data_IF_496959550281
#
_entry.id   IF_496959550281
#
_cell.length_a   1.000
_cell.length_b   1.000
_cell.length_c   1.000
_cell.angle_alpha   90.00
_cell.angle_beta   90.00
_cell.angle_gamma   90.00
#
_symmetry.space_group_name_H-M   'P 1'
#
loop_
_entity.id
_entity.type
_entity.pdbx_description
1 polymer ?
#
# COMPACT_ATOMS: atom_id res chain seq x y z
N UNK A 1 -7.35 58.43 -9.04
CA UNK A 1 -7.27 57.28 -8.04
C UNK A 1 -7.86 56.04 -8.08
N UNK A 2 -8.02 55.44 -9.59
CA UNK A 2 -8.08 54.70 -10.26
C UNK A 2 -6.80 54.41 -10.69
N UNK A 3 -6.07 55.39 -11.34
CA UNK A 3 -4.75 55.89 -11.85
C UNK A 3 -3.87 55.73 -10.42
N UNK A 4 -4.43 55.45 -8.85
CA UNK A 4 -3.44 55.53 -7.91
C UNK A 4 -3.36 53.98 -7.50
N UNK A 5 -4.07 53.10 -7.13
CA UNK A 5 -4.30 51.96 -6.82
C UNK A 5 -3.80 50.78 -8.29
N UNK A 6 -4.61 51.10 -9.06
CA UNK A 6 -3.63 50.36 -9.84
C UNK A 6 -2.20 51.18 -10.29
N UNK A 7 -1.68 52.03 -10.70
CA UNK A 7 -0.82 52.83 -9.86
C UNK A 7 0.16 52.15 -8.91
N UNK A 8 -0.28 51.79 -7.99
CA UNK A 8 0.57 50.44 -6.92
C UNK A 8 0.65 49.51 -7.24
N UNK A 9 -0.59 48.83 -7.56
CA UNK A 9 -0.24 47.20 -8.53
C UNK A 9 0.33 47.34 -9.79
N UNK A 10 0.37 48.20 -10.48
CA UNK A 10 1.44 48.07 -11.72
C UNK A 10 2.50 49.27 -12.02
N UNK A 11 2.45 49.93 -11.14
CA UNK A 11 3.82 50.62 -10.72
C UNK A 11 5.14 50.18 -10.22
N UNK A 12 4.72 48.82 -9.29
CA UNK A 12 5.83 48.09 -8.76
C UNK A 12 6.05 46.47 -9.31
N UNK A 13 7.38 46.23 -9.83
CA UNK A 13 7.25 45.06 -10.46
C UNK A 13 7.13 43.72 -9.41
N UNK A 14 7.34 43.88 -8.52
CA UNK A 14 7.13 42.64 -7.56
C UNK A 14 5.37 42.58 -7.28
N UNK A 15 4.65 43.60 -7.47
CA UNK A 15 2.99 43.57 -7.25
C UNK A 15 2.06 43.13 -8.78
N UNK A 16 2.85 43.57 -9.76
CA UNK A 16 2.86 43.09 -11.13
C UNK A 16 3.26 41.59 -11.30
N UNK A 17 4.17 41.56 -11.03
CA UNK A 17 4.30 40.10 -11.05
C UNK A 17 3.93 39.07 -9.81
N UNK A 18 2.94 39.39 -9.23
CA UNK A 18 1.96 38.72 -8.53
C UNK A 18 0.67 38.81 -9.20
N UNK A 19 0.07 39.91 -9.34
CA UNK A 19 -0.89 39.92 -10.49
C UNK A 19 -0.81 39.00 -11.15
N UNK A 20 0.24 39.41 -12.17
CA UNK A 20 0.51 37.92 -13.19
C UNK A 20 0.17 36.93 -13.03
N UNK A 21 1.11 36.13 -11.74
CA UNK A 21 1.07 34.50 -11.07
C UNK A 21 -0.10 34.21 -11.00
N UNK A 22 -0.96 35.05 -10.02
CA UNK A 22 -2.45 35.19 -9.51
C UNK A 22 -3.38 34.72 -10.86
N UNK A 23 -3.48 35.91 -11.62
CA UNK A 23 -4.28 35.91 -12.74
C UNK A 23 -4.08 34.42 -13.74
N UNK A 24 -2.91 34.13 -14.02
CA UNK A 24 -2.77 32.82 -14.76
C UNK A 24 -2.35 31.30 -13.89
N UNK A 25 -2.34 31.64 -12.78
CA UNK A 25 -2.91 30.39 -11.91
C UNK A 25 -4.51 30.24 -12.04
N UNK A 26 -4.65 31.15 -11.56
CA UNK A 26 -6.49 31.82 -11.78
C UNK A 26 -7.02 30.61 -13.05
N UNK A 27 -6.63 31.33 -13.89
CA UNK A 27 -6.92 30.88 -15.42
C UNK A 27 -6.67 29.56 -15.38
N UNK A 28 -5.52 28.82 -15.25
CA UNK A 28 -5.43 27.56 -15.80
C UNK A 28 -6.01 26.52 -15.05
N UNK A 29 -6.12 26.83 -13.43
CA UNK A 29 -6.65 26.08 -12.50
C UNK A 29 -8.28 25.64 -12.83
N UNK A 30 -9.18 27.03 -13.38
CA UNK A 30 -10.20 27.15 -14.45
C UNK A 30 -10.25 26.10 -15.15
N UNK A 31 -9.14 26.99 -16.61
CA UNK A 31 -9.24 25.65 -17.72
C UNK A 31 -9.06 23.95 -17.42
N UNK A 32 -8.35 24.05 -16.36
CA UNK A 32 -7.75 22.68 -16.17
C UNK A 32 -9.00 21.52 -15.28
N UNK A 33 -10.13 22.34 -14.59
CA UNK A 33 -11.05 21.53 -13.80
C UNK A 33 -12.06 21.67 -14.90
N UNK A 34 -12.12 22.70 -15.74
CA UNK A 34 -13.20 22.58 -16.48
C UNK A 34 -12.99 21.24 -17.94
N UNK A 35 -11.65 20.63 -18.58
CA UNK A 35 -11.05 19.80 -19.18
C UNK A 35 -11.53 18.19 -18.48
N UNK A 36 -11.12 18.57 -17.09
CA UNK A 36 -11.38 17.66 -16.01
C UNK A 36 -12.87 17.11 -16.06
N UNK A 37 -13.64 18.17 -16.20
CA UNK A 37 -15.19 17.84 -15.96
C UNK A 37 -16.04 17.26 -17.11
N UNK A 38 -15.27 17.88 -18.62
CA UNK A 38 -15.52 17.20 -19.86
C UNK A 38 -15.31 15.76 -20.01
N UNK A 39 -14.60 15.12 -18.80
CA UNK A 39 -14.68 13.90 -19.20
C UNK A 39 -12.72 13.64 -19.34
N UNK A 40 -12.16 14.35 -19.18
CA UNK A 40 -10.88 14.05 -19.90
C UNK A 40 -9.82 13.93 -18.77
N UNK A 41 -9.15 12.03 -18.35
CA UNK A 41 -8.38 12.49 -17.41
C UNK A 41 -6.97 12.25 -17.80
N UNK A 42 -6.31 12.97 -17.27
CA UNK A 42 -4.89 13.42 -17.39
C UNK A 42 -3.92 12.28 -16.74
N UNK A 43 -2.45 12.23 -16.95
CA UNK A 43 -1.40 11.25 -16.47
C UNK A 43 -1.65 11.78 -14.72
N UNK A 44 -1.08 10.96 -14.06
CA UNK A 44 -0.73 11.00 -12.66
C UNK A 44 -0.41 12.15 -11.96
N UNK A 45 0.36 12.90 -12.45
CA UNK A 45 0.96 13.78 -12.31
C UNK A 45 -0.07 15.37 -12.68
N UNK A 46 -1.04 15.13 -13.35
CA UNK A 46 -1.93 16.36 -13.83
C UNK A 46 -3.18 16.68 -12.57
N UNK A 47 -3.47 15.53 -11.44
CA UNK A 47 -4.08 16.10 -10.32
C UNK A 47 -2.84 16.84 -9.51
N UNK A 48 -1.97 16.59 -8.89
CA UNK A 48 -0.36 17.61 -8.29
C UNK A 48 -0.88 18.83 -8.95
N UNK A 49 -0.58 18.65 -10.27
CA UNK A 49 -0.03 20.24 -11.03
C UNK A 49 -1.50 21.10 -11.00
N UNK A 50 -2.32 20.84 -11.35
CA UNK A 50 -3.96 21.09 -10.55
C UNK A 50 -4.33 21.48 -9.79
N UNK A 51 -4.13 20.63 -8.78
CA UNK A 51 -4.69 20.79 -7.27
C UNK A 51 -3.71 21.27 -6.49
N UNK A 52 -2.58 21.31 -6.75
CA UNK A 52 -1.11 21.49 -5.69
C UNK A 52 -0.51 22.59 -6.18
N UNK A 53 0.14 22.13 -7.16
CA UNK A 53 0.93 23.35 -7.64
C UNK A 53 0.62 24.58 -8.13
N UNK A 54 -0.36 24.87 -9.01
CA UNK A 54 -1.03 25.80 -9.49
C UNK A 54 -1.63 26.78 -8.33
N UNK A 55 -2.94 25.92 -7.30
CA UNK A 55 -3.25 27.05 -6.41
C UNK A 55 -2.00 27.23 -5.56
N UNK A 56 -0.72 26.63 -5.40
CA UNK A 56 0.39 27.22 -4.61
C UNK A 56 1.07 28.71 -5.03
N UNK A 57 1.26 28.65 -6.49
CA UNK A 57 1.41 29.51 -7.52
C UNK A 57 0.41 30.80 -7.35
N UNK A 58 -1.00 30.62 -6.98
CA UNK A 58 -2.12 31.36 -6.97
C UNK A 58 -1.84 32.12 -5.46
N UNK A 59 -1.54 31.34 -4.72
CA UNK A 59 -1.09 32.04 -3.30
C UNK A 59 0.14 32.82 -2.79
N UNK A 60 1.15 32.60 -3.77
CA UNK A 60 2.20 33.10 -3.76
C UNK A 60 2.02 34.43 -4.61
N UNK A 61 0.94 34.18 -5.33
CA UNK A 61 0.90 35.63 -6.47
C UNK A 61 -0.07 36.68 -5.66
N UNK A 62 -1.08 36.09 -5.34
CA UNK A 62 -2.20 36.70 -4.05
C UNK A 62 -1.07 37.27 -2.64
N UNK A 63 -0.05 36.53 -2.18
CA UNK A 63 0.57 37.37 -1.02
C UNK A 63 1.82 38.57 -1.99
N UNK A 64 2.27 38.03 -2.84
CA UNK A 64 3.39 39.19 -3.69
C UNK A 64 2.67 40.64 -3.85
N UNK A 65 1.50 40.49 -4.25
CA UNK A 65 0.02 41.57 -4.23
C UNK A 65 0.84 42.94 -3.13
N UNK A 66 0.28 42.51 -1.95
CA UNK A 66 0.40 43.15 -0.66
C UNK A 66 2.02 43.51 -0.14
N UNK A 67 2.59 42.33 -0.25
CA UNK A 67 4.13 42.71 -0.14
C UNK A 67 5.02 43.87 -1.28
N UNK A 68 4.51 43.56 -2.59
CA UNK A 68 4.96 44.91 -3.24
C UNK A 68 4.23 46.27 -3.29
N UNK A 69 3.03 46.03 -2.75
CA UNK A 69 2.64 47.59 -2.53
C UNK A 69 3.15 48.47 -1.40
N UNK A 70 3.35 47.79 -0.39
CA UNK A 70 4.11 47.75 1.19
C UNK A 70 5.51 48.19 0.47
N UNK A 71 6.01 47.38 0.17
CA UNK A 71 7.28 48.12 -0.09
C UNK A 71 7.46 49.25 -1.52
N UNK A 72 6.54 49.74 -2.06
CA UNK A 72 6.20 50.75 -2.58
C UNK A 72 6.03 52.00 -2.46
N UNK A 73 5.40 52.41 -1.16
CA UNK A 73 5.05 52.86 -0.16
C UNK A 73 6.20 53.00 0.45
N UNK A 74 6.90 52.41 1.09
CA UNK A 74 8.24 52.43 1.97
C UNK A 74 9.21 53.03 0.87
N UNK A 75 9.22 52.79 -0.40
CA UNK A 75 10.54 53.21 -1.46
C UNK A 75 10.03 54.75 -1.20
N UNK A 76 8.77 55.28 -1.85
CA UNK A 76 8.17 56.38 -2.01
C UNK A 76 8.40 57.60 -0.81
N UNK A 77 7.78 57.41 0.15
CA UNK A 77 8.02 57.83 1.66
C UNK A 77 9.83 58.32 1.80
N UNK A 78 10.75 57.26 1.12
CA UNK A 78 12.11 57.86 1.46
C UNK A 78 12.43 58.37 -0.20
N UNK A 79 11.84 58.84 -0.93
CA UNK A 79 12.14 59.91 -1.39
C UNK A 79 12.43 61.56 -1.34
N UNK A 80 12.13 62.00 -1.63
CA UNK A 80 12.49 63.66 -1.66
C UNK A 80 11.11 64.00 -2.08
N UNK A 81 10.28 64.68 -0.81
CA UNK A 81 8.54 64.95 -0.85
C UNK A 81 7.81 63.52 -0.45
N UNK A 82 8.14 62.88 -0.03
CA UNK A 82 7.63 61.43 -0.12
C UNK A 82 7.00 61.76 1.80
N UNK A 83 6.75 62.84 2.39
CA UNK A 83 6.54 62.91 3.82
C UNK A 83 5.02 62.93 3.93
N UNK A 84 4.27 63.21 3.12
CA UNK A 84 2.36 63.60 2.96
C UNK A 84 1.67 61.98 2.53
N UNK A 85 3.52 60.87 2.34
CA UNK A 85 2.39 59.22 2.15
C UNK A 85 2.12 59.07 3.32
N UNK A 86 0.68 58.36 3.54
CA UNK A 86 0.12 57.32 4.51
C UNK A 86 0.93 56.85 4.58
N UNK A 87 1.60 56.48 6.03
CA UNK A 87 1.90 54.80 6.82
C UNK A 87 1.15 53.54 6.21
N UNK A 88 0.09 53.58 6.84
CA UNK A 88 -1.23 52.46 6.19
C UNK A 88 -2.25 53.18 5.14
N UNK A 89 -2.51 52.13 4.17
CA UNK A 89 -3.68 52.36 3.58
C UNK A 89 -5.43 53.02 4.17
N UNK A 90 -5.88 54.69 3.94
CA UNK A 90 -6.75 54.79 4.28
C UNK A 90 -7.96 54.30 4.14
N UNK A 91 -9.11 53.98 4.63
CA UNK A 91 -9.88 53.13 4.76
C UNK A 91 -10.74 53.86 4.92
N UNK A 92 -11.94 55.13 4.10
CA UNK A 92 -12.77 56.06 4.62
C UNK A 92 -14.11 55.49 3.42
N UNK A 93 -14.98 54.82 4.51
CA UNK A 93 -16.44 54.36 4.25
C UNK A 93 -17.21 54.85 3.45
N UNK A 94 -16.83 56.24 3.77
CA UNK A 94 -17.79 57.79 3.47
C UNK A 94 -17.90 57.90 2.07
N UNK A 95 -16.61 57.42 1.43
CA UNK A 95 -16.42 57.89 -0.14
C UNK A 95 -16.88 57.07 -0.59
N UNK A 96 -17.34 57.05 -1.83
CA UNK A 96 -18.14 56.27 -2.78
C UNK A 96 -17.25 55.14 -3.41
N UNK A 97 -15.96 55.85 -4.04
CA UNK A 97 -14.98 55.29 -4.77
C UNK A 97 -14.21 54.24 -3.52
N UNK A 98 -14.21 54.29 -2.33
CA UNK A 98 -13.40 53.13 -1.36
C UNK A 98 -14.53 52.44 -0.95
N UNK A 99 -16.32 52.85 -1.16
CA UNK A 99 -17.11 51.55 -0.91
C UNK A 99 -17.16 50.71 -2.37
N UNK A 100 -17.44 51.20 -3.39
CA UNK A 100 -17.39 50.42 -4.73
C UNK A 100 -15.79 49.26 -4.86
N UNK A 101 -14.89 49.86 -4.34
CA UNK A 101 -14.26 49.14 -4.90
C UNK A 101 -13.29 48.24 -3.31
N UNK A 102 -14.12 48.56 -1.88
CA UNK A 102 -14.68 47.37 -0.76
C UNK A 102 -15.92 46.21 -1.56
N UNK A 103 -16.74 46.60 -1.91
CA UNK A 103 -17.76 45.44 -3.24
C UNK A 103 -16.45 44.80 -3.76
N UNK A 104 -16.00 45.28 -4.63
CA UNK A 104 -15.06 44.77 -5.49
C UNK A 104 -14.02 43.71 -4.92
N UNK A 105 -13.38 44.15 -3.72
CA UNK A 105 -12.59 43.34 -3.37
C UNK A 105 -12.67 42.14 -2.35
N UNK A 106 -14.42 42.44 -1.54
CA UNK A 106 -15.14 41.51 -0.99
C UNK A 106 -15.60 40.48 -1.83
N UNK A 107 -16.33 41.21 -3.45
CA UNK A 107 -16.40 39.61 -4.39
C UNK A 107 -15.13 38.89 -4.39
N UNK A 108 -14.28 39.54 -5.25
CA UNK A 108 -12.63 38.58 -5.66
C UNK A 108 -12.15 38.22 -4.55
N UNK A 109 -12.52 38.21 -2.88
CA UNK A 109 -12.16 37.36 -1.32
C UNK A 109 -12.78 36.45 -1.69
N UNK A 110 -14.08 36.62 -2.28
CA UNK A 110 -14.94 35.17 -1.97
C UNK A 110 -14.61 34.28 -2.90
N UNK A 111 -14.72 35.08 -4.47
CA UNK A 111 -14.30 34.31 -5.50
C UNK A 111 -13.19 32.95 -5.22
N UNK A 112 -12.26 33.87 -4.28
CA UNK A 112 -10.65 33.44 -4.38
C UNK A 112 -10.69 32.43 -3.17
N UNK A 113 -11.58 32.64 -1.97
CA UNK A 113 -12.10 31.63 -0.78
C UNK A 113 -12.93 30.30 -1.71
N UNK A 114 -13.60 30.35 -2.31
CA UNK A 114 -14.24 29.48 -3.58
C UNK A 114 -13.56 28.58 -3.98
N UNK A 115 -12.54 29.39 -4.87
CA UNK A 115 -11.52 28.48 -5.65
C UNK A 115 -10.35 28.18 -4.92
N UNK A 116 -9.65 28.51 -3.75
CA UNK A 116 -8.84 27.83 -3.21
C UNK A 116 -9.23 26.88 -2.32
N UNK A 117 -10.51 26.84 -1.55
CA UNK A 117 -11.13 25.77 -0.88
C UNK A 117 -11.91 24.70 -1.42
N UNK A 118 -12.08 25.14 -2.87
CA UNK A 118 -12.44 23.76 -3.70
C UNK A 118 -11.03 23.12 -4.69
N UNK A 119 -9.75 23.90 -4.71
CA UNK A 119 -8.88 23.32 -5.14
C UNK A 119 -7.33 22.51 -3.78
N UNK A 120 -7.81 23.11 -2.72
CA UNK A 120 -7.17 22.47 -1.67
C UNK A 120 -8.49 21.07 -1.52
N UNK A 121 -9.24 20.95 -1.73
CA UNK A 121 -10.44 19.89 -1.00
C UNK A 121 -10.01 18.94 -2.20
N UNK A 122 -10.30 18.98 -3.35
CA UNK A 122 -9.81 18.47 -4.83
C UNK A 122 -7.91 17.89 -4.44
N UNK A 123 -7.36 18.46 -4.21
CA UNK A 123 -5.93 18.46 -3.95
C UNK A 123 -6.03 17.19 -2.94
N UNK A 124 -6.25 17.30 -1.74
CA UNK A 124 -6.83 16.51 -0.49
C UNK A 124 -7.16 15.16 -0.86
N UNK A 125 -7.90 14.76 -1.42
CA UNK A 125 -8.76 13.92 -2.32
C UNK A 125 -8.10 13.39 -3.25
N UNK A 126 -6.95 13.77 -3.83
CA UNK A 126 -6.23 13.55 -5.16
C UNK A 126 -4.77 12.48 -4.46
N UNK A 127 -4.57 13.14 -2.72
CA UNK A 127 -3.58 12.65 -2.27
C UNK A 127 -3.80 11.61 -1.71
N UNK A 128 -5.25 11.05 -1.73
CA UNK A 128 -5.86 9.54 -0.93
C UNK A 128 -6.48 8.62 -1.63
N UNK A 129 -5.35 9.20 -3.05
CA UNK A 129 -5.86 8.02 -3.95
C UNK A 129 -4.75 6.86 -4.52
N UNK A 130 -5.25 5.72 -4.47
CA UNK A 130 -4.23 4.53 -5.00
C UNK A 130 -3.76 5.10 -6.49
N UNK A 131 -3.68 5.92 -6.85
CA UNK A 131 -3.04 6.65 -8.25
C UNK A 131 -2.02 7.47 -7.88
N UNK A 132 -2.43 8.53 -7.19
CA UNK A 132 -1.30 9.15 -6.29
C UNK A 132 -0.24 8.56 -5.64
N UNK A 133 -0.69 7.66 -4.55
CA UNK A 133 0.03 6.70 -3.70
C UNK A 133 0.86 5.79 -4.44
N UNK A 134 0.58 5.02 -5.75
CA UNK A 134 1.24 4.17 -6.05
C UNK A 134 1.81 5.01 -7.76
N UNK A 135 1.33 5.74 -8.11
CA UNK A 135 2.20 6.19 -9.57
C UNK A 135 2.83 7.26 -8.98
N UNK A 136 2.76 7.91 -8.33
CA UNK A 136 3.26 9.38 -8.14
C UNK A 136 4.85 9.44 -8.30
N UNK A 137 5.24 7.93 -7.25
CA UNK A 137 6.47 8.10 -6.83
C UNK A 137 6.79 6.39 -7.28
N UNK A 138 6.38 6.20 -8.72
CA UNK A 138 6.47 4.86 -9.10
C UNK A 138 7.68 4.06 -8.83
N UNK A 139 8.54 4.46 -8.90
CA UNK A 139 10.46 3.81 -8.99
C UNK A 139 9.98 3.18 -7.68
N UNK A 140 9.72 3.45 -6.59
CA UNK A 140 9.83 3.12 -5.03
C UNK A 140 8.37 2.52 -4.22
N UNK A 141 7.35 2.93 -5.30
CA UNK A 141 5.95 2.13 -4.62
C UNK A 141 5.29 0.96 -6.01
N UNK A 142 6.17 1.17 -6.92
CA UNK A 142 5.81 -0.47 -7.64
C UNK A 142 5.59 -1.93 -7.18
N UNK A 143 6.34 -2.06 -6.31
CA UNK A 143 6.27 -3.31 -5.62
C UNK A 143 4.74 -3.40 -5.23
N UNK A 144 4.65 -2.25 -4.02
CA UNK A 144 3.44 -2.31 -3.49
C UNK A 144 2.15 -2.15 -4.34
N UNK A 145 2.03 -1.17 -4.78
CA UNK A 145 0.99 -0.59 -6.13
C UNK A 145 1.00 -2.35 -6.80
N UNK A 146 1.62 -3.05 -7.59
CA UNK A 146 1.92 -3.70 -8.38
C UNK A 146 0.82 -5.36 -7.45
N UNK A 147 1.34 -5.36 -6.25
CA UNK A 147 0.74 -6.32 -5.27
C UNK A 147 -1.11 -6.06 -4.87
N UNK A 148 -0.99 -4.68 -4.56
CA UNK A 148 -2.19 -4.23 -3.95
C UNK A 148 -3.55 -4.36 -5.44
N UNK A 149 -2.87 -4.05 -6.74
CA UNK A 149 -3.77 -4.69 -7.66
C UNK A 149 -4.64 -5.41 -8.03
N UNK A 150 -3.78 -6.34 -7.67
CA UNK A 150 -3.81 -7.91 -7.58
C UNK A 150 -4.75 -8.66 -6.35
N UNK A 151 -4.46 -8.14 -5.45
CA UNK A 151 -5.27 -8.39 -4.14
C UNK A 151 -6.56 -8.38 -4.10
N UNK A 152 -7.22 -8.97 -2.69
CA UNK A 152 -8.86 -9.27 -1.97
C UNK A 152 -9.05 -7.44 -2.29
N UNK A 153 -8.00 -7.07 -2.21
CA UNK A 153 -8.03 -5.45 -1.51
C UNK A 153 -8.03 -4.55 -2.53
N UNK A 154 -7.93 -4.68 -3.97
CA UNK A 154 -7.69 -3.79 -5.10
C UNK A 154 -8.52 -2.87 -5.42
N UNK A 155 -9.79 -2.67 -4.83
CA UNK A 155 -11.18 -1.87 -4.61
C UNK A 155 -10.75 -0.85 -3.50
N UNK A 156 -10.21 -1.31 -2.68
CA UNK A 156 -9.81 -0.35 -1.00
C UNK A 156 -8.85 0.45 -1.54
N UNK A 157 -8.91 2.10 -1.28
CA UNK A 157 -8.05 2.80 -1.49
C UNK A 157 -7.00 2.59 -0.57
N UNK A 158 -5.69 2.90 -1.05
CA UNK A 158 -4.14 3.04 0.07
C UNK A 158 -4.59 3.95 1.50
N UNK A 159 -5.65 5.03 1.03
CA UNK A 159 -5.85 5.99 2.42
C UNK A 159 -6.33 5.22 3.19
N UNK A 160 -7.39 4.04 2.54
CA UNK A 160 -8.55 3.72 3.98
C UNK A 160 -7.95 2.65 5.20
N UNK A 161 -6.53 1.92 4.83
CA UNK A 161 -5.48 1.26 5.41
C UNK A 161 -4.60 2.20 5.93
N UNK A 162 -4.08 2.98 4.99
CA UNK A 162 -2.56 3.84 5.45
C UNK A 162 -2.77 4.95 6.00
N UNK A 163 -4.12 5.80 5.95
CA UNK A 163 -4.39 7.10 6.33
C UNK A 163 -5.50 7.37 7.32
N UNK A 164 -5.22 7.15 8.53
CA UNK A 164 -6.24 7.37 9.08
C UNK A 164 -7.48 8.51 9.00
N UNK A 165 -8.67 8.18 9.67
CA UNK A 165 -9.86 9.22 9.57
C UNK A 165 -9.65 10.14 11.01
N UNK A 166 -10.33 11.21 10.17
CA UNK A 166 -9.78 12.39 11.82
C UNK A 166 -8.75 13.33 11.31
N UNK A 167 -8.50 14.76 12.40
CA UNK A 167 -7.46 15.93 11.88
C UNK A 167 -6.45 15.34 12.74
N UNK A 168 -5.62 14.22 13.63
CA UNK A 168 -4.80 14.17 13.73
C UNK A 168 -4.19 13.12 12.69
N UNK A 169 -4.53 12.47 12.02
CA UNK A 169 -4.11 11.44 11.36
C UNK A 169 -4.07 12.02 10.08
N UNK A 170 -5.18 13.11 9.50
CA UNK A 170 -4.61 14.05 8.32
C UNK A 170 -3.10 14.63 8.58
N UNK A 171 -2.84 15.35 9.57
CA UNK A 171 -1.60 16.37 10.17
C UNK A 171 -0.48 15.11 9.94
N UNK A 172 -1.05 14.10 10.91
CA UNK A 172 -0.13 13.19 10.93
C UNK A 172 0.74 12.50 9.46
N UNK A 173 -0.23 11.89 8.91
CA UNK A 173 -0.15 11.20 7.27
C UNK A 173 0.85 12.86 6.51
N UNK A 174 0.11 14.14 6.25
CA UNK A 174 0.94 14.88 5.48
C UNK A 174 2.58 14.94 5.78
N UNK A 175 2.91 15.17 7.23
CA UNK A 175 4.15 15.66 8.15
C UNK A 175 4.98 13.74 7.33
N UNK A 176 4.57 13.08 7.78
CA UNK A 176 5.10 11.86 7.02
C UNK A 176 5.71 11.83 5.88
N UNK A 177 3.75 12.13 4.99
CA UNK A 177 4.26 12.34 3.29
C UNK A 177 5.05 13.31 2.93
N UNK A 178 5.31 14.34 3.72
CA UNK A 178 6.36 15.14 3.06
C UNK A 178 8.10 15.07 3.67
N UNK A 179 7.95 14.13 4.34
CA UNK A 179 9.25 13.26 4.65
C UNK A 179 9.39 12.61 3.94
N UNK A 180 8.31 11.57 3.89
CA UNK A 180 8.59 10.76 1.95
C UNK A 180 9.11 11.12 0.67
N UNK A 181 7.98 12.71 0.30
CA UNK A 181 9.36 13.58 -0.49
C UNK A 181 10.20 13.54 -0.62
N UNK A 182 10.53 14.14 0.58
CA UNK A 182 12.26 14.39 0.57
C UNK A 182 12.78 12.91 1.10
N UNK A 183 12.85 12.08 1.44
CA UNK A 183 13.53 10.61 1.33
C UNK A 183 13.64 10.32 -0.30
N UNK A 184 12.05 10.40 -0.74
CA UNK A 184 12.76 10.19 -2.21
C UNK A 184 13.30 11.12 -3.25
N UNK A 185 13.73 12.30 -2.84
CA UNK A 185 13.97 13.61 -3.44
C UNK A 185 15.33 13.28 -3.73
N UNK A 186 16.00 12.40 -2.34
CA UNK A 186 17.53 12.28 -1.97
C UNK A 186 17.45 11.24 -1.83
N UNK A 187 17.34 10.38 -2.18
CA UNK A 187 17.41 8.83 -2.11
C UNK A 187 18.11 8.50 -0.60
N UNK A 188 17.07 8.85 0.02
CA UNK A 188 17.35 8.35 1.41
C UNK A 188 16.12 7.32 2.01
N UNK A 189 16.16 6.27 1.61
CA UNK A 189 15.40 5.23 1.68
C UNK A 189 16.07 3.91 1.98
N UNK A 190 15.55 2.72 2.78
CA UNK A 190 15.96 1.79 2.44
C UNK A 190 15.44 0.74 1.58
N UNK A 191 15.86 -0.03 1.23
CA UNK A 191 16.11 -1.00 -0.01
C UNK A 191 16.46 -2.31 0.46
N UNK A 192 15.71 -3.36 0.38
CA UNK A 192 13.53 -3.55 0.45
C UNK A 192 13.54 -2.68 1.66
N UNK A 193 12.01 -2.04 1.40
CA UNK A 193 11.03 -1.05 2.69
C UNK A 193 10.98 -2.02 3.83
N UNK A 194 11.48 -1.61 5.05
CA UNK A 194 11.49 -2.78 6.66
C UNK A 194 9.70 -2.83 6.79
N UNK A 195 9.93 -4.23 7.27
CA UNK A 195 8.80 -4.38 7.47
C UNK A 195 8.82 -5.26 9.30
N UNK A 196 8.27 -5.14 10.09
CA UNK A 196 6.65 -4.57 9.98
C UNK A 196 6.77 -3.30 10.36
N UNK A 197 5.73 -2.74 9.46
CA UNK A 197 5.41 -1.25 9.56
C UNK A 197 5.25 -0.90 11.01
N UNK A 198 5.66 0.48 11.61
CA UNK A 198 5.83 1.32 13.04
C UNK A 198 4.63 1.74 13.05
N UNK A 199 3.77 2.52 11.61
CA UNK A 199 3.22 3.30 11.81
C UNK A 199 1.67 3.20 11.55
N UNK A 200 1.48 1.47 11.36
CA UNK A 200 0.09 1.14 10.75
C UNK A 200 -0.90 1.17 11.70
N UNK A 201 -2.36 1.61 11.66
CA UNK A 201 -3.37 2.16 12.58
C UNK A 201 -3.74 0.67 13.02
N UNK A 202 -4.39 0.30 14.45
CA UNK A 202 -4.39 -0.65 14.73
C UNK A 202 -5.81 -1.35 14.40
N UNK A 203 -6.14 -2.82 14.34
CA UNK A 203 -7.09 -3.58 13.62
C UNK A 203 -8.45 -3.09 13.69
N UNK A 204 -8.89 -2.33 14.97
CA UNK A 204 -10.33 -1.67 15.04
C UNK A 204 -10.75 -0.64 14.30
N UNK A 205 -9.42 0.55 13.95
CA UNK A 205 -9.28 0.92 13.18
C UNK A 205 -9.72 1.23 11.56
N UNK A 206 -8.91 -0.06 11.39
CA UNK A 206 -8.87 -0.34 9.69
C UNK A 206 -9.47 -1.85 9.47
N UNK A 207 -8.95 -2.79 9.97
CA UNK A 207 -9.47 -3.98 9.38
C UNK A 207 -10.97 -4.53 9.79
N UNK A 208 -11.30 -3.95 11.31
CA UNK A 208 -12.57 -4.00 11.79
C UNK A 208 -13.55 -3.09 11.15
N UNK A 209 -13.36 -2.11 10.37
CA UNK A 209 -14.52 -1.54 9.45
C UNK A 209 -15.11 -2.14 8.71
N UNK A 210 -14.38 -3.05 8.11
CA UNK A 210 -14.73 -4.01 6.96
C UNK A 210 -15.09 -5.83 7.26
N UNK A 211 -14.20 -6.64 8.55
CA UNK A 211 -14.17 -7.24 8.64
C UNK A 211 -14.77 -7.97 10.19
N UNK A 212 -15.88 -8.28 10.90
CA UNK A 212 -16.25 -8.20 12.08
C UNK A 212 -15.78 -9.44 13.12
N UNK A 213 -14.95 -9.15 13.98
CA UNK A 213 -14.18 -10.33 14.47
C UNK A 213 -15.26 -10.90 15.10
N UNK A 214 -16.63 -10.98 15.95
CA UNK A 214 -17.46 -11.24 16.18
C UNK A 214 -18.55 -12.32 15.27
N UNK A 215 -18.04 -11.66 14.06
CA UNK A 215 -19.02 -13.09 13.19
C UNK A 215 -17.64 -14.39 12.76
N UNK A 216 -18.44 -15.68 13.29
CA UNK A 216 -18.10 -16.76 13.28
C UNK A 216 -18.70 -17.14 11.62
N UNK A 217 -16.90 -17.48 11.21
CA UNK A 217 -16.37 -18.03 9.55
C UNK A 217 -17.07 -19.39 9.11
N UNK A 218 -16.69 -20.33 10.55
CA UNK A 218 -16.86 -22.21 9.93
C UNK A 218 -15.56 -22.21 9.19
N UNK A 219 -15.51 -23.13 9.22
CA UNK A 219 -14.52 -24.05 8.63
C UNK A 219 -13.92 -23.90 6.87
N UNK A 220 -12.79 -23.83 6.51
CA UNK A 220 -13.11 -23.48 5.10
C UNK A 220 -11.81 -24.74 4.21
N UNK A 221 -12.32 -25.13 3.35
CA UNK A 221 -12.12 -26.10 2.54
C UNK A 221 -11.18 -25.70 1.52
N UNK A 222 -9.56 -26.34 1.88
CA UNK A 222 -8.33 -25.46 0.76
C UNK A 222 -8.14 -26.84 -0.18
N UNK A 223 -7.76 -26.49 -1.16
CA UNK A 223 -7.36 -27.25 -2.08
C UNK A 223 -5.89 -26.58 -2.91
N UNK A 224 -4.73 -27.56 -2.95
CA UNK A 224 -3.42 -26.89 -3.78
C UNK A 224 -3.28 -27.58 -4.25
N UNK A 225 -3.00 -27.57 -6.10
CA UNK A 225 -2.34 -28.41 -6.78
C UNK A 225 -1.03 -28.09 -7.02
N UNK A 226 -0.41 -29.26 -7.11
CA UNK A 226 1.07 -28.98 -6.75
C UNK A 226 1.56 -30.09 -7.64
N UNK A 227 2.51 -29.66 -8.91
CA UNK A 227 3.09 -30.34 -9.91
C UNK A 227 4.81 -30.77 -9.74
N UNK A 228 4.88 -31.85 -10.06
CA UNK A 228 6.32 -32.32 -9.65
C UNK A 228 7.13 -32.28 -10.48
N UNK A 229 8.57 -32.02 -10.12
CA UNK A 229 9.55 -31.63 -11.12
C UNK A 229 9.75 -32.57 -12.24
N UNK A 230 9.03 -33.28 -12.65
CA UNK A 230 9.39 -34.67 -13.71
C UNK A 230 8.90 -34.11 -14.81
N UNK A 231 8.72 -35.58 -16.15
CA UNK A 231 8.76 -35.32 -17.06
C UNK A 231 7.58 -34.80 -17.60
N UNK A 232 6.46 -35.40 -17.21
CA UNK A 232 5.23 -35.64 -16.97
C UNK A 232 3.97 -34.63 -16.27
N UNK A 233 5.12 -33.52 -15.50
CA UNK A 233 4.57 -32.32 -14.43
C UNK A 233 3.21 -33.03 -13.74
N UNK A 234 3.56 -34.57 -12.84
CA UNK A 234 2.74 -34.93 -12.40
C UNK A 234 1.66 -34.12 -11.43
N UNK A 235 0.84 -33.82 -11.36
CA UNK A 235 -0.19 -33.30 -10.60
C UNK A 235 -0.60 -34.16 -9.41
N UNK A 236 0.01 -33.63 -8.11
CA UNK A 236 -0.25 -33.64 -6.56
C UNK A 236 -1.11 -32.73 -6.36
N UNK A 237 -2.52 -33.23 -5.38
CA UNK A 237 -3.60 -32.10 -4.76
C UNK A 237 -3.25 -32.66 -2.90
N UNK A 238 -3.28 -31.05 -2.88
CA UNK A 238 -3.37 -31.41 -0.81
C UNK A 238 -4.89 -30.93 -0.75
N UNK A 239 -5.50 -31.68 -0.37
CA UNK A 239 -6.77 -30.86 0.29
C UNK A 239 -6.74 -30.82 2.13
N UNK A 240 -7.38 -29.79 2.41
CA UNK A 240 -7.59 -29.87 4.04
C UNK A 240 -8.70 -28.79 4.34
N UNK A 241 -9.20 -28.95 5.46
CA UNK A 241 -10.11 -28.49 6.25
C UNK A 241 -9.66 -27.31 7.18
N UNK A 242 -9.30 -26.11 6.23
CA UNK A 242 -8.75 -25.17 7.71
C UNK A 242 -10.04 -24.68 8.42
N UNK A 243 -9.47 -25.04 10.09
CA UNK A 243 -10.44 -23.92 10.92
C UNK A 243 -10.35 -22.74 11.36
N UNK A 244 -11.32 -22.37 10.25
CA UNK A 244 -10.82 -20.74 10.54
C UNK A 244 -11.72 -19.96 11.93
N UNK A 245 -12.84 -21.14 11.83
CA UNK A 245 -14.00 -20.84 12.99
C UNK A 245 -14.08 -19.14 13.09
N UNK A 246 -14.13 -18.48 14.84
CA UNK A 246 -14.64 -17.57 14.80
C UNK A 246 -15.34 -17.52 16.52
N UNK A 247 -15.67 -16.41 16.74
CA UNK A 247 -16.28 -16.50 18.58
C UNK A 247 -17.21 -17.00 18.43
N UNK A 248 -17.50 -18.43 19.59
CA UNK A 248 -19.04 -19.00 19.71
C UNK A 248 -19.76 -17.97 19.83
N UNK A 249 -21.38 -18.75 19.86
CA UNK A 249 -22.56 -17.95 20.34
C UNK A 249 -22.54 -18.12 22.62
N UNK A 250 -21.35 -18.46 22.67
CA UNK A 250 -21.33 -18.18 24.49
C UNK A 250 -19.97 -18.32 24.69
N UNK A 251 -19.78 -18.19 26.08
CA UNK A 251 -18.67 -17.80 26.97
C UNK A 251 -17.95 -18.88 26.78
N UNK A 252 -16.74 -18.86 26.47
CA UNK A 252 -15.94 -20.26 26.14
C UNK A 252 -15.84 -21.09 24.45
N UNK A 253 -16.80 -20.77 23.94
CA UNK A 253 -17.01 -21.27 22.68
C UNK A 253 -16.33 -20.82 21.26
N UNK A 254 -15.08 -20.02 21.62
CA UNK A 254 -14.30 -19.77 20.82
C UNK A 254 -14.17 -21.02 19.63
N UNK A 255 -13.83 -21.24 18.61
CA UNK A 255 -13.18 -22.50 17.85
C UNK A 255 -12.54 -21.32 16.40
N UNK A 256 -11.30 -22.48 16.55
CA UNK A 256 -10.74 -22.31 14.92
C UNK A 256 -9.59 -21.33 15.51
N UNK A 257 -8.92 -20.68 14.56
CA UNK A 257 -8.14 -20.02 14.54
C UNK A 257 -8.33 -18.66 14.75
N UNK A 258 -9.47 -18.06 14.70
CA UNK A 258 -10.33 -16.74 14.71
C UNK A 258 -10.75 -16.15 16.34
N UNK A 259 -10.40 -17.64 17.01
CA UNK A 259 -10.70 -17.46 18.62
C UNK A 259 -9.90 -16.37 19.07
N UNK A 260 -8.51 -15.70 18.04
CA UNK A 260 -7.33 -14.95 19.06
C UNK A 260 -8.08 -13.84 18.89
N UNK A 261 -8.89 -13.27 17.98
CA UNK A 261 -9.64 -12.20 17.47
C UNK A 261 -10.47 -11.72 18.68
N UNK A 262 -11.33 -12.79 19.69
CA UNK A 262 -12.50 -12.71 20.25
C UNK A 262 -12.22 -11.71 21.08
N UNK A 263 -13.32 -10.93 21.56
CA UNK A 263 -13.81 -9.67 22.51
C UNK A 263 -13.04 -9.95 23.66
N UNK A 264 -13.44 -11.22 24.02
CA UNK A 264 -13.27 -11.75 25.63
C UNK A 264 -12.03 -12.18 25.52
N UNK A 265 -10.96 -12.57 24.52
CA UNK A 265 -9.83 -12.53 24.93
C UNK A 265 -8.58 -11.66 24.58
N UNK A 266 -7.52 -11.03 25.15
CA UNK A 266 -6.80 -10.18 25.12
C UNK A 266 -5.32 -11.18 25.29
N UNK A 267 -4.77 -11.23 24.15
CA UNK A 267 -2.94 -11.64 24.00
C UNK A 267 -2.32 -10.63 23.86
N UNK A 268 -1.25 -10.95 24.75
CA UNK A 268 -0.07 -9.97 24.71
C UNK A 268 1.04 -10.66 24.49
N UNK A 269 2.26 -10.36 23.44
CA UNK A 269 3.57 -11.13 23.70
C UNK A 269 4.41 -10.27 23.08
N UNK A 270 5.54 -10.61 23.51
CA UNK A 270 6.93 -9.66 23.46
C UNK A 270 8.32 -10.30 22.81
N UNK A 271 8.41 -9.82 21.51
CA UNK A 271 9.08 -10.44 20.88
C UNK A 271 9.76 -9.29 20.54
N UNK A 272 10.94 -9.41 19.48
CA UNK A 272 12.05 -9.10 18.49
C UNK A 272 11.32 -7.59 17.76
N UNK A 273 12.52 -7.26 17.21
CA UNK A 273 11.50 -5.87 16.30
C UNK A 273 11.23 -5.93 14.67
N UNK A 274 11.53 -7.44 14.16
CA UNK A 274 10.86 -7.82 12.93
C UNK A 274 9.13 -9.16 13.51
N UNK A 275 8.88 -9.13 14.87
CA UNK A 275 7.96 -9.93 15.02
C UNK A 275 8.32 -11.53 15.10
N UNK A 276 8.84 -11.81 14.55
CA UNK A 276 9.35 -13.58 14.15
C UNK A 276 9.68 -13.89 15.62
N UNK A 277 11.02 -13.39 16.17
CA UNK A 277 10.94 -14.41 17.13
C UNK A 277 9.91 -13.78 18.87
N UNK A 278 9.28 -14.70 18.74
CA UNK A 278 7.95 -14.53 20.57
C UNK A 278 8.86 -15.55 21.60
N UNK A 279 8.77 -14.46 22.66
CA UNK A 279 9.74 -14.76 23.83
C UNK A 279 8.71 -14.90 24.75
N UNK A 280 7.63 -14.41 25.09
CA UNK A 280 7.12 -14.41 25.96
C UNK A 280 5.33 -14.19 25.61
N UNK A 281 4.70 -14.28 26.14
CA UNK A 281 3.13 -14.54 26.12
C UNK A 281 2.46 -14.36 27.29
N UNK A 282 1.37 -13.49 27.80
CA UNK A 282 0.32 -12.93 28.06
C UNK A 282 -1.28 -13.37 27.46
N UNK A 283 -1.82 -13.85 28.76
CA UNK A 283 -2.90 -14.44 27.59
C UNK A 283 -4.17 -13.98 29.01
N UNK A 284 -5.38 -13.33 29.02
CA UNK A 284 -6.10 -12.95 29.74
C UNK A 284 -7.62 -13.56 28.94
N UNK A 285 -8.35 -13.89 29.70
CA UNK A 285 -9.89 -14.42 29.38
C UNK A 285 -11.18 -12.87 30.13
N UNK A 286 -11.92 -13.17 29.62
CA UNK A 286 -13.21 -12.10 30.33
C UNK A 286 -13.45 -13.04 31.83
N UNK A 287 -13.39 -14.40 31.30
CA UNK A 287 -13.74 -15.07 33.08
C UNK A 287 -12.45 -14.91 33.97
N UNK A 288 -11.98 -14.18 33.93
CA UNK A 288 -10.54 -13.90 34.72
C UNK A 288 -9.40 -15.04 34.79
N UNK A 289 -9.39 -15.99 33.80
CA UNK A 289 -8.53 -16.59 33.59
C UNK A 289 -7.15 -16.05 32.67
N UNK A 290 -5.61 -15.90 33.67
CA UNK A 290 -5.01 -15.85 32.96
C UNK A 290 -3.64 -16.32 33.14
N UNK A 291 -3.34 -16.24 32.24
CA UNK A 291 -1.45 -17.67 31.71
C UNK A 291 -0.21 -16.28 31.57
N UNK A 292 1.09 -16.59 31.96
CA UNK A 292 1.90 -16.08 31.53
C UNK A 292 2.78 -17.37 31.25
N UNK A 293 2.90 -17.74 29.41
CA UNK A 293 4.15 -17.91 28.91
C UNK A 293 5.46 -17.71 28.39
N UNK A 294 6.03 -18.35 28.33
CA UNK A 294 7.73 -17.90 28.26
C UNK A 294 8.39 -18.97 28.05
N UNK A 295 9.43 -18.90 26.66
CA UNK A 295 10.66 -19.63 26.43
C UNK A 295 11.53 -19.89 27.83
N UNK A 296 11.93 -20.49 27.72
CA UNK A 296 13.34 -20.87 28.61
C UNK A 296 14.74 -20.01 28.67
N UNK A 297 15.03 -19.63 27.62
CA UNK A 297 15.86 -18.94 26.84
C UNK A 297 15.55 -16.87 26.17
N UNK A 298 14.58 -16.85 27.21
CA UNK A 298 13.63 -15.70 26.78
C UNK A 298 15.02 -14.58 27.14
N UNK A 299 15.35 -13.45 26.52
CA UNK A 299 15.95 -12.56 26.87
C UNK A 299 15.79 -11.65 27.99
N UNK A 300 16.51 -11.28 29.00
CA UNK A 300 16.14 -10.82 30.25
C UNK A 300 15.72 -9.13 30.00
N UNK A 301 16.51 -8.41 29.06
CA UNK A 301 16.36 -7.12 28.60
C UNK A 301 16.24 -7.16 27.31
N UNK A 302 14.90 -6.10 26.99
CA UNK A 302 14.91 -5.97 25.29
C UNK A 302 13.44 -6.34 24.84
N UNK A 303 13.49 -6.24 23.66
CA UNK A 303 12.31 -6.63 23.02
C UNK A 303 10.97 -5.74 23.46
N UNK A 304 9.65 -5.75 22.81
CA UNK A 304 8.57 -4.82 22.58
C UNK A 304 7.49 -5.90 22.97
N UNK A 305 6.55 -5.18 23.79
CA UNK A 305 5.49 -5.73 24.46
C UNK A 305 4.24 -4.86 23.19
N UNK A 306 3.46 -6.43 22.56
CA UNK A 306 2.70 -5.53 21.92
C UNK A 306 1.11 -6.58 22.05
N UNK A 307 -0.14 -5.93 21.69
CA UNK A 307 -1.29 -6.41 22.29
C UNK A 307 -1.53 -7.26 20.49
N UNK A 308 -2.02 -8.48 20.40
CA UNK A 308 -2.09 -9.26 19.09
C UNK A 308 -3.00 -8.79 18.76
N UNK A 309 -2.96 -8.86 17.04
CA UNK A 309 -4.23 -8.00 16.69
C UNK A 309 -4.22 -8.73 15.10
N UNK A 310 -5.15 -8.49 14.44
CA UNK A 310 -4.88 -8.90 12.74
C UNK A 310 -3.52 -9.17 11.96
N UNK A 311 -3.34 -8.00 11.92
CA UNK A 311 -1.81 -7.78 11.11
C UNK A 311 -0.48 -8.84 11.61
N UNK A 312 -0.80 -9.57 12.79
CA UNK A 312 0.36 -10.31 13.21
C UNK A 312 0.53 -11.82 12.83
N UNK A 313 -0.95 -12.33 12.28
CA UNK A 313 -1.03 -13.18 11.47
C UNK A 313 -1.10 -12.73 10.29
N UNK A 314 -2.46 -11.99 9.72
CA UNK A 314 -2.49 -11.41 8.32
C UNK A 314 -1.45 -10.42 8.08
N UNK A 315 -0.46 -10.51 7.91
CA UNK A 315 0.83 -9.51 7.79
C UNK A 315 0.92 -8.67 6.22
N UNK A 316 0.66 -9.64 5.44
CA UNK A 316 0.45 -9.13 3.83
C UNK A 316 -0.91 -9.30 3.35
N UNK A 317 -2.41 -8.38 3.63
CA UNK A 317 -3.71 -9.03 3.52
C UNK A 317 -3.20 -8.38 1.84
N UNK A 318 -2.91 -7.57 1.74
CA UNK A 318 -2.91 -6.73 0.61
C UNK A 318 -1.52 -6.58 -0.67
N UNK A 319 -0.54 -6.48 0.06
CA UNK A 319 0.72 -6.82 -0.71
C UNK A 319 1.19 -8.10 -0.81
N UNK A 320 0.85 -8.81 -1.72
CA UNK A 320 1.26 -10.24 -1.70
C UNK A 320 2.13 -10.74 -2.64
N UNK A 321 3.30 -11.19 -2.15
CA UNK A 321 4.45 -11.54 -2.79
C UNK A 321 4.39 -13.50 -2.61
N UNK A 322 4.62 -14.03 -4.07
CA UNK A 322 4.00 -15.09 -3.88
C UNK A 322 5.72 -15.54 -3.99
N UNK A 323 5.42 -17.52 -3.69
CA UNK A 323 6.95 -17.98 -3.89
C UNK A 323 7.06 -18.62 -4.69
N UNK A 324 8.16 -18.72 -5.87
CA UNK A 324 8.35 -19.31 -7.17
C UNK A 324 7.55 -20.56 -7.56
N UNK A 325 7.67 -21.57 -6.39
CA UNK A 325 6.91 -22.80 -6.39
C UNK A 325 5.41 -22.83 -7.03
N UNK A 326 4.58 -21.86 -5.83
CA UNK A 326 3.13 -22.19 -5.81
C UNK A 326 2.41 -21.21 -6.98
N UNK A 327 3.59 -20.08 -7.74
CA UNK A 327 2.74 -18.69 -8.87
C UNK A 327 3.36 -19.63 -9.65
N UNK A 328 4.26 -20.62 -10.08
CA UNK A 328 4.42 -21.90 -11.18
C UNK A 328 3.03 -22.59 -10.67
N UNK A 329 3.05 -23.28 -10.06
CA UNK A 329 1.99 -24.11 -10.29
C UNK A 329 0.64 -23.77 -10.44
N UNK A 330 0.32 -22.21 -9.63
CA UNK A 330 -0.81 -21.57 -10.54
C UNK A 330 -0.65 -21.22 -11.71
N UNK A 331 -0.08 -20.90 -12.51
CA UNK A 331 0.16 -20.94 -13.84
C UNK A 331 0.11 -22.03 -14.78
N UNK A 332 0.38 -23.17 -14.25
CA UNK A 332 0.20 -24.81 -14.89
C UNK A 332 -1.29 -25.06 -14.97
N UNK A 333 -1.64 -25.24 -13.01
CA UNK A 333 -3.20 -24.96 -12.84
C UNK A 333 -4.39 -24.00 -14.06
N UNK A 334 -3.81 -22.98 -14.06
CA UNK A 334 -4.80 -22.05 -15.06
C UNK A 334 -4.86 -22.29 -16.01
N UNK A 335 -3.90 -23.19 -16.66
CA UNK A 335 -3.59 -23.19 -18.21
C UNK A 335 -2.37 -22.12 -18.80
N UNK A 336 -1.88 -21.18 -17.94
CA UNK A 336 -0.93 -20.54 -18.58
C UNK A 336 0.30 -20.73 -18.90
N UNK A 337 0.95 -21.95 -18.19
CA UNK A 337 1.68 -22.89 -18.63
C UNK A 337 0.95 -24.22 -19.20
N UNK A 338 1.40 -24.83 -20.13
CA UNK A 338 0.52 -25.49 -20.53
C UNK A 338 1.65 -26.82 -19.84
N UNK A 339 0.83 -28.00 -19.07
CA UNK A 339 1.70 -28.98 -18.12
C UNK A 339 2.43 -30.01 -19.35
N UNK A 340 1.76 -30.15 -20.71
CA UNK A 340 2.12 -31.05 -21.96
C UNK A 340 3.50 -31.15 -21.90
N UNK A 341 3.95 -29.62 -21.80
CA UNK A 341 5.50 -29.39 -21.78
C UNK A 341 6.49 -30.09 -21.32
N UNK A 342 7.20 -30.99 -21.53
CA UNK A 342 8.26 -31.94 -21.03
C UNK A 342 9.23 -30.94 -19.85
N UNK A 343 8.72 -31.34 -18.70
CA UNK A 343 10.15 -31.08 -17.62
C UNK A 343 9.74 -29.18 -17.59
N UNK A 344 8.35 -28.81 -17.49
CA UNK A 344 8.22 -26.93 -17.78
C UNK A 344 8.25 -27.09 -15.84
N UNK A 345 7.92 -27.33 -15.21
CA UNK A 345 7.78 -27.68 -13.94
C UNK A 345 9.36 -26.95 -13.57
N UNK A 346 10.20 -28.45 -13.92
CA UNK A 346 11.35 -28.28 -12.95
C UNK A 346 11.97 -26.65 -13.86
N UNK A 347 12.00 -26.56 -15.25
CA UNK A 347 12.77 -25.52 -15.37
C UNK A 347 12.26 -24.45 -15.28
N UNK A 348 10.63 -24.19 -15.49
CA UNK A 348 10.31 -22.91 -14.82
C UNK A 348 10.99 -22.38 -13.51
N UNK A 349 11.13 -23.29 -12.39
CA UNK A 349 11.22 -23.17 -11.20
C UNK A 349 13.19 -22.71 -11.72
N UNK A 350 14.33 -23.52 -12.39
CA UNK A 350 15.29 -23.05 -12.43
C UNK A 350 15.48 -21.92 -13.33
N UNK A 351 14.82 -21.56 -14.38
CA UNK A 351 14.70 -20.40 -15.03
C UNK A 351 14.51 -18.92 -14.69
N UNK A 352 13.43 -19.20 -13.65
CA UNK A 352 12.39 -17.97 -12.60
C UNK A 352 13.82 -17.43 -11.37
N UNK A 353 14.65 -18.10 -10.77
CA UNK A 353 15.12 -17.56 -10.24
C UNK A 353 16.48 -17.12 -9.99
N UNK A 354 16.90 -16.46 -11.61
CA UNK A 354 18.13 -15.85 -12.04
C UNK A 354 17.30 -14.54 -11.83
N UNK A 355 18.78 -13.37 -11.31
CA UNK A 355 18.85 -12.59 -10.77
C UNK A 355 18.81 -11.55 -12.25
N UNK A 356 18.18 -10.52 -12.72
CA UNK A 356 18.03 -9.49 -13.68
C UNK A 356 17.90 -7.68 -13.32
N UNK A 357 18.66 -6.82 -13.44
CA UNK A 357 18.60 -5.74 -13.25
C UNK A 357 17.26 -5.03 -13.60
N UNK A 358 16.16 -5.35 -14.67
CA UNK A 358 15.16 -5.14 -14.78
C UNK A 358 14.03 -6.09 -15.41
N UNK A 359 12.56 -5.83 -15.07
CA UNK A 359 11.37 -7.05 -15.94
C UNK A 359 11.75 -7.38 -17.30
N UNK A 360 12.09 -6.40 -18.12
CA UNK A 360 12.40 -6.39 -19.57
C UNK A 360 13.85 -6.99 -19.42
N UNK A 361 14.52 -7.11 -18.81
CA UNK A 361 15.79 -8.44 -18.89
C UNK A 361 15.50 -9.54 -18.75
N UNK A 362 14.49 -9.73 -17.50
CA UNK A 362 13.84 -10.86 -16.53
C UNK A 362 13.18 -11.53 -17.84
N UNK A 363 12.35 -10.69 -18.49
CA UNK A 363 11.32 -11.72 -19.99
C UNK A 363 12.36 -12.05 -21.04
N UNK A 364 13.28 -10.81 -21.18
CA UNK A 364 14.09 -11.87 -22.35
C UNK A 364 14.70 -12.83 -22.15
N UNK A 365 15.54 -13.06 -20.63
CA UNK A 365 16.46 -13.78 -20.31
C UNK A 365 15.48 -15.33 -20.08
N UNK A 366 14.57 -14.89 -19.90
CA UNK A 366 13.27 -16.22 -19.28
C UNK A 366 12.99 -16.75 -20.24
N UNK A 367 12.90 -16.08 -21.38
CA UNK A 367 12.11 -16.54 -22.53
C UNK A 367 13.20 -17.40 -23.60
N UNK A 368 14.71 -16.60 -23.13
CA UNK A 368 15.72 -17.17 -24.47
C UNK A 368 16.21 -18.58 -23.77
N UNK A 369 16.24 -18.83 -22.60
CA UNK A 369 16.43 -19.81 -21.52
C UNK A 369 16.22 -21.09 -21.63
N UNK A 370 14.41 -21.02 -22.09
CA UNK A 370 13.73 -21.70 -21.87
C UNK A 370 13.00 -22.31 -23.38
N UNK A 371 13.53 -21.35 -24.87
CA UNK A 371 13.46 -21.70 -25.61
C UNK A 371 14.41 -22.31 -25.77
N UNK A 372 15.45 -22.00 -25.52
CA UNK A 372 17.22 -22.54 -25.90
C UNK A 372 16.88 -24.34 -25.00
N UNK A 373 16.49 -24.35 -24.04
CA UNK A 373 16.48 -25.43 -23.40
C UNK A 373 15.49 -26.80 -24.36
N UNK A 374 14.64 -26.10 -24.99
CA UNK A 374 13.57 -27.30 -25.94
C UNK A 374 14.30 -27.34 -26.97
N UNK A 375 14.46 -26.15 -27.56
CA UNK A 375 15.82 -26.23 -28.69
C UNK A 375 16.75 -27.55 -28.71
N UNK A 376 17.29 -27.59 -27.72
CA UNK A 376 18.93 -28.54 -27.28
C UNK A 376 17.89 -29.83 -27.40
N UNK A 377 17.12 -30.22 -26.34
CA UNK A 377 16.22 -31.54 -25.74
C UNK A 377 15.36 -31.66 -26.38
N UNK A 378 14.42 -31.04 -27.00
CA UNK A 378 13.78 -31.44 -27.54
C UNK A 378 13.32 -30.73 -29.00
N UNK A 379 14.09 -30.86 -29.95
CA UNK A 379 13.44 -29.64 -31.47
C UNK A 379 13.03 -30.27 -32.17
N UNK A 380 11.93 -31.08 -32.40
CA UNK A 380 11.24 -31.58 -32.90
C UNK A 380 9.73 -31.09 -31.95
N UNK A 381 9.35 -31.03 -31.06
CA UNK A 381 8.80 -29.95 -30.50
C UNK A 381 8.59 -28.87 -30.21
N UNK A 382 10.38 -28.29 -30.04
CA UNK A 382 10.55 -26.46 -30.23
C UNK A 382 9.95 -26.00 -31.36
N UNK A 383 9.58 -26.73 -32.36
CA UNK A 383 9.23 -26.50 -33.80
C UNK A 383 7.71 -26.53 -33.53
N UNK A 384 7.30 -27.59 -33.06
CA UNK A 384 6.12 -28.20 -33.14
C UNK A 384 4.93 -27.45 -32.30
N UNK A 385 5.27 -27.06 -30.92
CA UNK A 385 4.43 -26.11 -30.25
C UNK A 385 5.49 -24.93 -29.39
N UNK A 386 6.38 -24.02 -30.60
CA UNK A 386 6.37 -23.17 -30.38
C UNK A 386 6.06 -21.84 -29.61
N UNK A 387 4.06 -22.04 -29.99
CA UNK A 387 3.84 -20.65 -29.63
C UNK A 387 3.09 -21.39 -27.67
N UNK A 388 3.25 -22.51 -27.60
CA UNK A 388 3.08 -22.68 -25.75
C UNK A 388 4.41 -22.54 -25.10
N UNK A 389 5.61 -22.58 -25.79
CA UNK A 389 6.88 -22.70 -25.08
C UNK A 389 6.62 -20.95 -24.85
N UNK A 390 6.12 -20.29 -25.62
CA UNK A 390 6.43 -18.91 -25.98
C UNK A 390 5.43 -18.29 -24.92
N UNK A 391 4.58 -18.95 -24.94
CA UNK A 391 3.33 -18.80 -23.83
C UNK A 391 3.89 -19.02 -22.27
N UNK A 392 4.66 -19.94 -22.13
CA UNK A 392 5.05 -20.70 -20.97
C UNK A 392 5.84 -19.44 -20.62
N UNK A 393 7.01 -18.90 -21.52
CA UNK A 393 7.99 -17.78 -21.11
C UNK A 393 7.48 -16.47 -20.46
N UNK A 394 6.37 -15.97 -21.24
CA UNK A 394 6.05 -14.85 -21.00
C UNK A 394 4.75 -15.24 -19.42
N UNK A 395 4.15 -16.42 -19.25
CA UNK A 395 3.76 -16.50 -18.30
C UNK A 395 4.82 -16.38 -17.05
N UNK A 396 5.72 -16.60 -17.05
CA UNK A 396 7.13 -16.56 -16.34
C UNK A 396 7.39 -15.27 -15.73
N UNK A 397 7.70 -14.64 -17.37
CA UNK A 397 8.28 -13.13 -16.98
C UNK A 397 6.75 -12.20 -16.67
N UNK A 398 5.70 -12.30 -16.71
CA UNK A 398 4.62 -12.05 -15.53
C UNK A 398 4.50 -12.01 -14.33
N UNK A 399 5.34 -13.75 -14.14
CA UNK A 399 5.18 -14.25 -12.40
C UNK A 399 6.80 -13.18 -12.17
N UNK A 400 7.20 -13.38 -12.60
CA UNK A 400 9.14 -12.44 -12.19
C UNK A 400 8.61 -11.23 -12.07
N UNK A 401 7.73 -10.29 -13.23
CA UNK A 401 7.50 -9.14 -12.83
C UNK A 401 6.44 -8.06 -11.45
N UNK A 402 5.89 -9.50 -11.18
CA UNK A 402 4.57 -8.78 -10.43
C UNK A 402 5.11 -9.56 -9.23
N UNK A 403 6.59 -10.09 -8.50
CA UNK A 403 6.79 -10.61 -7.65
C UNK A 403 8.82 -10.02 -7.17
N UNK A 404 9.02 -9.92 -7.99
CA UNK A 404 10.55 -8.84 -8.04
C UNK A 404 10.49 -8.14 -8.56
N UNK A 405 11.00 -7.00 -7.46
CA UNK A 405 11.61 -5.89 -8.02
C UNK A 405 12.79 -5.22 -7.94
N UNK A 406 13.62 -4.80 -9.04
CA UNK A 406 15.43 -5.03 -8.44
C UNK A 406 16.01 -3.84 -8.36
N UNK A 407 15.02 -2.86 -8.40
CA UNK A 407 15.38 -1.09 -8.35
C UNK A 407 14.52 -1.47 -6.74
N UNK A 408 13.90 -1.96 -5.92
CA UNK A 408 14.11 -2.09 -4.58
C UNK A 408 14.25 -3.29 -3.46
N UNK A 409 15.15 -3.99 -4.59
CA UNK A 409 15.67 -4.95 -3.92
C UNK A 409 14.73 -5.81 -3.06
N UNK A 410 13.25 -6.30 -3.98
CA UNK A 410 12.58 -6.81 -3.95
C UNK A 410 12.56 -8.55 -4.21
N UNK A 411 13.09 -9.46 -3.31
CA UNK A 411 12.77 -11.01 -3.99
C UNK A 411 12.00 -12.32 -3.39
N UNK A 412 12.09 -13.12 -4.31
CA UNK A 412 11.25 -14.11 -3.71
C UNK A 412 11.75 -14.04 -2.16
N UNK A 413 10.52 -14.28 -1.64
CA UNK A 413 10.02 -14.51 -0.08
C UNK A 413 11.29 -13.41 1.37
N UNK A 414 11.83 -12.18 0.39
CA UNK A 414 11.80 -11.33 0.96
C UNK A 414 10.92 -10.17 2.39
N UNK A 415 9.41 -10.76 1.83
CA UNK A 415 8.31 -10.45 2.74
C UNK A 415 7.34 -11.46 2.87
N UNK A 416 8.22 -12.42 4.20
CA UNK A 416 7.35 -13.67 4.20
C UNK A 416 5.87 -13.44 4.63
N UNK A 417 5.13 -14.38 4.56
CA UNK A 417 3.56 -14.53 4.72
C UNK A 417 3.49 -15.62 6.18
N UNK A 418 2.32 -14.98 7.26
CA UNK A 418 2.80 -15.26 8.40
C UNK A 418 1.19 -15.89 8.54
N UNK A 419 0.20 -16.05 7.34
CA UNK A 419 -0.97 -17.39 7.18
C UNK A 419 -0.74 -18.32 7.30
N UNK A 420 0.35 -18.91 6.95
CA UNK A 420 0.92 -20.15 7.30
C UNK A 420 2.04 -20.83 7.32
N UNK A 421 2.75 -21.77 7.38
CA UNK A 421 4.22 -22.25 7.71
C UNK A 421 5.39 -22.52 6.94
N UNK A 422 4.80 -22.38 5.58
CA UNK A 422 5.90 -22.77 4.39
C UNK A 422 6.93 -21.62 4.28
N UNK A 423 6.61 -20.26 4.29
CA UNK A 423 7.32 -19.14 4.50
C UNK A 423 7.93 -18.48 5.50
N UNK A 424 7.16 -18.74 6.30
CA UNK A 424 7.97 -17.87 8.12
C UNK A 424 7.85 -19.35 8.89
N UNK A 425 8.08 -19.28 10.03
CA UNK A 425 7.07 -20.19 11.18
C UNK A 425 5.80 -19.45 11.58
N UNK A 426 5.24 -18.85 10.96
CA UNK A 426 3.51 -18.48 10.91
C UNK A 426 3.16 -17.82 12.44
N UNK A 427 2.30 -19.21 12.81
CA UNK A 427 1.50 -19.34 13.84
C UNK A 427 2.51 -20.27 15.13
N UNK A 428 3.53 -21.23 14.41
CA UNK A 428 4.70 -21.71 15.64
C UNK A 428 6.02 -20.55 15.97
N UNK A 429 5.56 -19.34 15.37
CA UNK A 429 5.97 -18.44 16.49
C UNK A 429 6.11 -18.35 18.26
N UNK A 430 4.49 -18.52 18.30
CA UNK A 430 3.51 -18.85 19.65
C UNK A 430 3.40 -20.23 19.96
N UNK A 431 3.11 -20.85 18.80
CA UNK A 431 2.58 -22.74 18.67
C UNK A 431 4.06 -23.12 19.36
N UNK A 432 5.10 -23.19 20.01
CA UNK A 432 6.04 -23.95 20.21
C UNK A 432 6.43 -24.57 21.36
N UNK A 433 6.92 -25.98 21.36
CA UNK A 433 7.29 -27.11 22.56
C UNK A 433 8.13 -26.52 23.52
N UNK A 434 8.76 -25.19 23.05
CA UNK A 434 9.58 -24.44 24.33
C UNK A 434 8.71 -23.46 25.09
N UNK A 435 7.32 -23.22 24.53
CA UNK A 435 6.60 -21.33 24.83
C UNK A 435 5.52 -22.53 26.11
N UNK A 436 6.13 -21.94 26.91
CA UNK A 436 5.51 -22.61 28.69
C UNK A 436 5.13 -21.52 29.89
N UNK A 437 4.34 -22.37 30.70
CA UNK A 437 4.03 -21.86 32.10
C UNK A 437 4.68 -22.30 33.02
N UNK A 438 4.88 -21.47 34.13
CA UNK A 438 5.75 -22.22 34.93
C UNK A 438 5.49 -23.14 35.51
N UNK A 439 4.15 -23.88 35.42
CA UNK A 439 3.71 -25.23 35.86
C UNK A 439 4.06 -26.22 34.58
N UNK A 440 4.51 -26.01 33.20
CA UNK A 440 4.84 -26.27 32.29
C UNK A 440 3.95 -27.06 31.04
N UNK A 441 3.04 -26.06 31.26
CA UNK A 441 0.99 -25.82 30.15
C UNK A 441 1.98 -25.32 29.48
N UNK A 442 2.12 -25.98 28.10
CA UNK A 442 2.46 -25.69 26.60
C UNK A 442 1.18 -24.93 26.01
N UNK A 443 1.47 -23.90 25.13
CA UNK A 443 0.87 -23.34 23.82
C UNK A 443 1.01 -24.48 23.12
N UNK A 444 -0.25 -25.39 23.02
CA UNK A 444 -0.29 -26.44 21.82
C UNK A 444 0.08 -26.25 20.57
N UNK A 445 0.85 -27.14 20.03
CA UNK A 445 1.70 -27.09 18.50
C UNK A 445 0.78 -28.04 17.37
N UNK A 446 -0.41 -28.41 18.09
CA UNK A 446 -1.16 -29.61 17.28
C UNK A 446 -1.56 -29.31 15.90
N UNK A 447 -1.58 -30.17 15.12
CA UNK A 447 -1.49 -29.47 13.79
C UNK A 447 -3.37 -29.43 13.59
N UNK A 448 -4.15 -30.47 14.25
CA UNK A 448 -5.02 -30.56 14.24
C UNK A 448 -6.18 -29.50 14.93
N UNK A 449 -5.20 -28.08 15.24
CA UNK A 449 -6.06 -26.95 15.86
C UNK A 449 -6.33 -26.42 14.88
N UNK A 450 -5.51 -26.42 13.62
CA UNK A 450 -5.25 -25.30 12.41
C UNK A 450 -5.90 -25.83 11.05
N UNK A 451 -5.81 -27.04 10.82
CA UNK A 451 -5.99 -27.86 9.90
C UNK A 451 -6.85 -29.34 9.86
N UNK A 452 -7.25 -29.93 9.02
CA UNK A 452 -6.92 -31.34 8.90
C UNK A 452 -7.08 -31.39 7.35
N UNK A 453 -5.82 -32.47 7.25
CA UNK A 453 -5.60 -32.95 5.84
C UNK A 453 -6.99 -33.89 5.72
N UNK A 454 -6.97 -33.69 4.38
CA UNK A 454 -8.28 -34.67 3.72
C UNK A 454 -7.61 -35.51 2.85
N UNK A 455 -6.21 -34.89 1.87
CA UNK A 455 -5.55 -35.44 1.07
C UNK A 455 -3.95 -34.59 1.05
N UNK A 456 -3.00 -35.44 1.07
CA UNK A 456 -1.86 -34.70 0.85
C UNK A 456 -0.80 -35.29 -0.52
N UNK A 457 -0.77 -34.74 -1.09
CA UNK A 457 0.06 -34.92 -2.15
C UNK A 457 -0.29 -35.94 -3.17
N UNK A 458 -1.35 -36.40 -3.28
CA UNK A 458 -2.29 -36.99 -3.75
C UNK A 458 -2.48 -37.33 -5.13
N UNK A 459 -2.35 -38.20 -6.57
CA UNK A 459 -2.88 -37.69 -7.26
C UNK A 459 -4.28 -38.08 -7.40
N UNK A 460 -4.84 -37.41 -8.02
CA UNK A 460 -6.60 -37.57 -8.06
C UNK A 460 -7.35 -38.36 -6.85
N UNK A 461 -7.33 -37.46 -5.50
CA UNK A 461 -7.87 -37.51 -4.44
C UNK A 461 -9.29 -37.70 -4.38
N UNK A 462 -10.10 -38.24 -3.44
CA UNK A 462 -11.45 -39.36 -3.54
C UNK A 462 -12.22 -37.90 -3.37
N UNK A 463 -11.49 -36.57 -2.78
CA UNK A 463 -12.35 -35.47 -2.15
C UNK A 463 -12.68 -34.58 -3.62
N UNK A 464 -11.78 -34.67 -4.55
CA UNK A 464 -12.19 -33.89 -5.49
C UNK A 464 -13.24 -33.87 -6.76
N UNK A 465 -13.51 -35.83 -6.44
CA UNK A 465 -14.10 -36.11 -7.84
C UNK A 465 -15.26 -36.02 -6.50
N UNK A 466 -15.33 -35.55 -5.39
CA UNK A 466 -17.04 -35.54 -4.86
C UNK A 466 -16.99 -34.04 -4.96
N UNK A 467 -16.13 -33.11 -5.00
CA UNK A 467 -16.53 -31.61 -5.04
C UNK A 467 -16.88 -31.39 -6.55
N UNK A 468 -16.54 -32.14 -7.53
CA UNK A 468 -17.02 -31.68 -8.99
C UNK A 468 -17.78 -33.12 -9.54
N UNK A 469 -18.74 -33.72 -8.87
CA UNK A 469 -19.41 -34.74 -9.58
C UNK A 469 -19.57 -34.62 -10.90
N UNK A 470 -19.25 -35.28 -11.80
CA UNK A 470 -19.62 -35.26 -13.09
C UNK A 470 -21.20 -35.17 -13.75
#
# INVERSE_FOLDING_TARGET
>A
MIRNFLGSITRNGISLLGTALALAGLVLIVCLVLIAMLGYEGGPYLGILTYVILPMIFIIGLVLIPIGSLLHRRKLRRMEGGEDVPALPVFDLNDEKTRRWMLVLFGATIVNVVVIAGATYKGVHYMETTEFCGLSCHSVMQPEYTAHARSPHSRVSCADCHIGTGADWFVKSKLDGSWQLIAVALDLYPRPIPTPLHDLRPAPETCEQCHWPTKHVGDKLRIFRHYEEDEQNTELTTAMLLRVGGPGTGIGDGSGIHWHVSPDVDIRYRSDETREEVWEIEYANADGTEKHYSVRRAPEEGGTWRSMDCVDCHNRPTHIYESPGPAIDTAIANGRIDRGLPFVKRESLRIIQAKYDSHEAARGGIAGELAAFYAESYPDLATARADDIAAAADALGDIYSVNVFPQMEVWWDTYPDHIGHEQSDGCFRCHKRSMRTAEREQVSDDCENCHILLAEEEENPDIVSVLNPE
#
